data_IF_813906727749
#
_entry.id   IF_813906727749
#
_cell.length_a   1.000
_cell.length_b   1.000
_cell.length_c   1.000
_cell.angle_alpha   90.00
_cell.angle_beta   90.00
_cell.angle_gamma   90.00
#
_symmetry.space_group_name_H-M   'P 1'
#
loop_
_entity.id
_entity.type
_entity.pdbx_description
1 polymer ?
#
# COMPACT_ATOMS: atom_id res chain seq x y z
N UNK A 1 -31.60 -7.07 -10.78
CA UNK A 1 -31.68 -6.22 -9.33
C UNK A 1 -30.19 -5.94 -8.73
N UNK A 2 -30.15 -4.61 -8.20
CA UNK A 2 -29.14 -4.54 -7.76
C UNK A 2 -28.82 -5.54 -6.28
N UNK A 3 -27.83 -6.29 -6.48
CA UNK A 3 -27.12 -6.81 -5.26
C UNK A 3 -27.42 -5.84 -3.93
N UNK A 4 -27.87 -6.65 -2.96
CA UNK A 4 -28.18 -6.12 -1.50
C UNK A 4 -25.89 -6.29 -1.14
N UNK A 5 -25.44 -5.01 -1.84
CA UNK A 5 -24.69 -5.03 -0.81
C UNK A 5 -23.99 -5.44 0.57
N UNK A 6 -23.66 -6.22 1.01
CA UNK A 6 -23.73 -6.88 2.27
C UNK A 6 -22.46 -5.96 2.66
N UNK A 7 -22.86 -5.68 4.08
CA UNK A 7 -22.08 -4.53 5.08
C UNK A 7 -20.39 -5.31 4.92
N UNK A 8 -19.48 -4.31 4.12
CA UNK A 8 -18.31 -5.28 4.17
C UNK A 8 -17.91 -5.02 6.03
N UNK A 9 -17.55 -5.76 5.91
CA UNK A 9 -17.39 -6.37 7.64
C UNK A 9 -15.94 -5.85 7.88
N UNK A 10 -15.85 -4.73 8.73
CA UNK A 10 -14.59 -4.10 8.77
C UNK A 10 -13.26 -4.84 9.83
N UNK A 11 -12.21 -4.85 9.38
CA UNK A 11 -10.81 -5.21 9.83
C UNK A 11 -10.37 -3.85 11.05
N UNK A 12 -10.63 -3.90 12.03
CA UNK A 12 -10.12 -2.76 12.95
C UNK A 12 -10.02 -3.34 14.38
N UNK A 13 -8.49 -2.74 14.91
CA UNK A 13 -8.38 -2.58 16.31
C UNK A 13 -8.25 -1.03 16.70
N UNK A 14 -9.22 -0.38 17.72
CA UNK A 14 -9.72 0.36 18.14
C UNK A 14 -9.26 1.48 17.08
N UNK A 15 -8.45 2.49 16.73
CA UNK A 15 -8.67 3.63 15.87
C UNK A 15 -7.74 3.46 14.67
N UNK A 16 -7.45 1.78 14.38
CA UNK A 16 -6.83 1.31 13.25
C UNK A 16 -7.41 0.28 12.36
N UNK A 17 -7.41 0.86 11.17
CA UNK A 17 -8.23 0.07 9.75
C UNK A 17 -6.71 -0.72 9.96
N UNK A 18 -7.14 -2.19 9.68
CA UNK A 18 -6.27 -3.21 9.08
C UNK A 18 -6.67 -3.33 8.06
N UNK A 19 -6.03 -3.50 6.66
CA UNK A 19 -6.35 -3.82 5.23
C UNK A 19 -5.17 -4.98 4.91
N UNK A 20 -5.96 -6.20 4.47
CA UNK A 20 -4.99 -7.27 4.62
C UNK A 20 -4.73 -7.24 2.46
N UNK A 21 -3.58 -7.51 2.86
CA UNK A 21 -3.30 -7.14 1.03
C UNK A 21 -2.44 -8.60 0.55
N UNK A 22 -2.60 -8.83 -0.18
CA UNK A 22 -2.17 -9.74 -1.44
C UNK A 22 -1.05 -9.09 -2.20
N UNK A 23 0.03 -9.34 -2.56
CA UNK A 23 0.97 -8.59 -3.17
C UNK A 23 0.38 -8.70 -4.78
N UNK A 24 0.41 -7.52 -5.71
CA UNK A 24 0.30 -7.57 -6.99
C UNK A 24 -1.15 -8.27 -7.55
N UNK A 25 -2.38 -7.22 -6.79
CA UNK A 25 -3.63 -7.70 -7.21
C UNK A 25 -4.55 -7.08 -7.56
N UNK A 26 -5.23 -6.37 -7.83
CA UNK A 26 -5.77 -5.47 -8.17
C UNK A 26 -7.02 -5.16 -7.66
N UNK A 27 -7.85 -6.27 -7.05
CA UNK A 27 -8.67 -6.12 -6.24
C UNK A 27 -8.39 -5.72 -4.93
N UNK A 28 -6.93 -5.80 -4.67
CA UNK A 28 -6.58 -5.09 -3.55
C UNK A 28 -6.34 -3.70 -3.06
N UNK A 29 -5.78 -3.35 -4.21
CA UNK A 29 -5.54 -2.09 -4.64
C UNK A 29 -6.67 -0.93 -4.22
N UNK A 30 -7.86 -2.10 -4.89
CA UNK A 30 -9.14 -1.07 -5.28
C UNK A 30 -9.96 -1.58 -4.03
N UNK A 31 -10.02 -2.44 -3.18
CA UNK A 31 -9.92 -2.57 -1.89
C UNK A 31 -9.34 -1.63 -0.53
N UNK A 32 -8.27 -1.28 -0.58
CA UNK A 32 -7.18 -0.11 -0.17
C UNK A 32 -7.74 1.29 -0.51
N UNK A 33 -8.07 1.63 -1.48
CA UNK A 33 -8.97 2.55 -2.27
C UNK A 33 -10.50 2.82 -1.20
N UNK A 34 -11.02 1.63 -1.40
CA UNK A 34 -12.58 2.44 -0.84
C UNK A 34 -12.03 2.38 0.66
N UNK A 35 -11.45 1.58 1.25
CA UNK A 35 -11.25 1.52 2.57
C UNK A 35 -10.45 3.00 2.75
N UNK A 36 -9.44 3.73 2.54
CA UNK A 36 -8.97 4.81 2.35
C UNK A 36 -9.92 5.84 2.44
N UNK A 37 -10.91 5.84 1.57
CA UNK A 37 -11.64 6.73 1.41
C UNK A 37 -12.68 6.65 2.17
N UNK A 38 -13.24 5.52 3.02
CA UNK A 38 -13.97 5.59 3.56
C UNK A 38 -14.08 5.57 4.87
N UNK A 39 -12.49 5.39 5.55
CA UNK A 39 -11.91 5.58 6.85
C UNK A 39 -10.78 7.04 6.63
N UNK A 40 -11.08 7.68 6.07
CA UNK A 40 -10.25 8.86 5.82
C UNK A 40 -8.84 8.57 7.18
N UNK A 41 -7.65 8.20 6.67
CA UNK A 41 -6.57 7.83 7.65
C UNK A 41 -6.09 9.52 8.05
N UNK A 42 -5.68 9.86 8.78
CA UNK A 42 -4.70 10.84 9.22
C UNK A 42 -2.89 10.52 8.84
N UNK A 43 -2.87 8.95 8.72
CA UNK A 43 -1.91 8.43 8.89
C UNK A 43 -1.66 7.06 7.68
N UNK A 44 -0.63 6.17 7.25
CA UNK A 44 -0.96 5.21 6.64
C UNK A 44 0.59 4.41 7.08
N UNK A 45 0.46 3.27 7.78
CA UNK A 45 1.85 2.66 7.59
C UNK A 45 1.27 1.38 6.77
N UNK A 46 2.78 0.83 5.96
CA UNK A 46 3.27 -0.02 5.36
C UNK A 46 4.23 -0.81 5.22
N UNK A 47 4.19 -2.44 4.96
CA UNK A 47 4.72 -3.38 5.60
C UNK A 47 6.11 -3.36 4.29
N UNK A 48 6.97 -2.78 4.38
CA UNK A 48 8.19 -2.26 3.96
C UNK A 48 9.51 -2.14 4.71
N UNK A 49 10.83 -2.49 4.72
CA UNK A 49 11.66 -1.85 5.56
C UNK A 49 12.04 -0.71 5.42
N UNK A 50 12.46 -0.60 6.85
CA UNK A 50 12.73 1.38 6.03
C UNK A 50 14.00 1.28 5.64
N UNK A 51 14.69 1.11 5.85
CA UNK A 51 16.28 1.22 5.11
C UNK A 51 15.86 0.98 3.57
N UNK A 52 14.84 0.57 3.07
CA UNK A 52 14.68 0.46 1.61
C UNK A 52 13.70 1.80 1.55
N UNK A 53 12.88 2.62 1.71
CA UNK A 53 11.92 3.55 2.45
C UNK A 53 11.70 4.79 1.15
N UNK A 54 12.63 5.16 1.68
CA UNK A 54 13.33 6.26 0.85
C UNK A 54 13.10 6.35 -0.86
N UNK A 55 13.53 4.95 -1.30
CA UNK A 55 13.39 4.13 -3.02
C UNK A 55 12.32 3.94 -2.94
N UNK A 56 11.27 3.26 -2.41
CA UNK A 56 10.28 2.85 -2.16
C UNK A 56 9.79 4.42 -2.23
N UNK A 57 9.20 5.45 -1.99
CA UNK A 57 8.34 6.44 -1.86
C UNK A 57 9.23 7.45 -3.12
N UNK A 58 10.15 7.02 -3.80
CA UNK A 58 10.99 8.13 -5.03
C UNK A 58 10.13 7.10 -6.08
N UNK A 59 9.91 6.16 -6.09
CA UNK A 59 9.23 5.03 -7.24
C UNK A 59 7.53 5.21 -7.39
N UNK A 60 6.79 5.15 -6.17
CA UNK A 60 5.74 5.59 -6.05
C UNK A 60 5.61 6.62 -6.59
N UNK A 61 6.22 7.95 -6.59
CA UNK A 61 6.09 9.46 -7.22
C UNK A 61 6.35 9.29 -8.68
N UNK A 62 6.58 8.18 -9.22
CA UNK A 62 6.97 8.10 -10.52
C UNK A 62 5.94 7.40 -11.20
N UNK A 63 4.72 7.00 -10.56
CA UNK A 63 3.95 6.59 -11.24
C UNK A 63 3.11 7.05 -12.21
N UNK A 64 2.44 6.66 -13.61
CA UNK A 64 2.71 5.60 -14.23
C UNK A 64 4.12 4.72 -14.65
N UNK A 65 4.92 5.75 -14.31
CA UNK A 65 6.08 4.44 -14.77
C UNK A 65 6.60 4.01 -13.57
N UNK A 66 6.64 2.31 -14.30
CA UNK A 66 7.15 1.35 -13.24
C UNK A 66 8.54 1.27 -12.96
N UNK A 67 8.28 1.26 -11.60
CA UNK A 67 9.97 0.99 -11.33
C UNK A 67 10.15 -0.69 -10.04
N UNK A 68 11.51 -0.64 -9.99
CA UNK A 68 11.63 -1.84 -9.36
C UNK A 68 12.85 -1.35 -8.01
N UNK A 69 12.60 -1.19 -6.96
CA UNK A 69 13.51 -1.53 -5.43
C UNK A 69 14.32 -2.73 -5.58
N UNK A 70 15.43 -3.35 -5.76
CA UNK A 70 16.28 -4.18 -5.44
C UNK A 70 16.98 -4.09 -3.91
N UNK A 71 17.16 -5.06 -3.06
CA UNK A 71 18.35 -4.98 -2.37
C UNK A 71 18.81 -6.46 -1.67
N UNK A 72 20.04 -6.61 -1.32
CA UNK A 72 20.80 -7.70 -1.27
C UNK A 72 20.38 -8.49 0.35
N UNK A 73 19.89 -9.42 0.73
CA UNK A 73 20.25 -10.12 1.98
C UNK A 73 21.82 -10.54 2.38
N UNK A 74 22.04 -11.04 3.65
CA UNK A 74 23.04 -11.64 3.80
C UNK A 74 24.06 -12.73 3.27
N UNK A 75 23.23 -13.41 1.97
CA UNK A 75 23.32 -14.90 1.62
C UNK A 75 23.57 -14.38 -0.02
N UNK A 76 23.60 -12.97 -0.36
CA UNK A 76 23.78 -12.59 -1.85
C UNK A 76 22.54 -12.99 -2.42
N UNK A 77 21.49 -13.33 -1.83
CA UNK A 77 20.32 -13.43 -2.70
C UNK A 77 19.23 -11.63 -2.87
N UNK A 78 19.44 -11.62 -3.89
CA UNK A 78 18.77 -10.06 -4.59
C UNK A 78 17.43 -10.46 -4.65
N UNK A 79 16.68 -9.36 -3.91
CA UNK A 79 15.13 -9.34 -3.39
C UNK A 79 14.61 -8.09 -4.60
N UNK A 80 13.84 -8.42 -5.50
CA UNK A 80 13.55 -7.13 -6.10
C UNK A 80 11.88 -6.86 -5.41
N UNK A 81 11.87 -5.48 -5.36
CA UNK A 81 10.38 -4.85 -4.90
C UNK A 81 9.58 -4.28 -6.39
N UNK A 82 8.52 -4.55 -7.28
CA UNK A 82 7.83 -3.93 -8.10
C UNK A 82 7.38 -3.36 -7.66
N UNK A 83 7.35 -1.80 -8.26
CA UNK A 83 6.28 -0.77 -7.43
C UNK A 83 5.60 0.11 -8.95
N UNK A 84 3.99 -1.16 -8.62
CA UNK A 84 3.36 -1.39 -9.53
C UNK A 84 1.80 -0.42 -9.11
N UNK A 85 1.47 -0.23 -9.81
CA UNK A 85 -0.74 0.23 -9.40
C UNK A 85 -1.65 -0.94 -8.85
N UNK A 86 -1.22 -1.80 -9.12
CA UNK A 86 -2.00 -2.98 -8.70
C UNK A 86 -1.75 -3.52 -7.22
N UNK A 87 -0.62 -3.25 -6.93
CA UNK A 87 0.07 -3.70 -5.17
C UNK A 87 -0.87 -2.95 -4.43
N UNK A 88 -1.75 -2.90 -3.13
CA UNK A 88 -2.07 -2.51 -2.25
C UNK A 88 -1.01 -1.86 -1.49
N UNK A 89 -0.22 -1.82 -1.05
CA UNK A 89 0.80 -1.05 -0.14
C UNK A 89 1.31 0.05 -0.94
N UNK A 90 1.66 0.02 -2.42
CA UNK A 90 2.03 1.00 -3.44
C UNK A 90 0.47 1.52 -3.09
N UNK A 91 -0.59 1.47 -3.50
CA UNK A 91 -1.83 2.24 -4.15
C UNK A 91 -1.68 2.94 -2.36
N UNK A 92 -2.37 2.27 -1.01
CA UNK A 92 -1.80 2.81 0.18
C UNK A 92 -0.65 4.36 0.36
N UNK A 93 0.64 3.91 -0.12
CA UNK A 93 1.35 4.75 0.14
C UNK A 93 1.10 6.18 -1.35
N UNK A 94 0.56 5.68 -2.46
CA UNK A 94 0.43 6.61 -3.70
C UNK A 94 -0.62 7.40 -3.04
N UNK A 95 -1.96 7.40 -2.28
CA UNK A 95 -2.98 8.02 -1.95
C UNK A 95 -2.73 8.58 -0.74
N UNK A 96 -1.62 8.07 0.34
CA UNK A 96 -1.14 9.21 1.58
C UNK A 96 -0.06 10.22 1.11
N UNK A 97 0.46 9.93 -0.06
CA UNK A 97 1.49 10.74 -0.84
C UNK A 97 0.41 11.95 -1.77
N UNK A 98 -0.77 11.90 -2.22
CA UNK A 98 -1.61 12.35 -2.86
C UNK A 98 -2.48 13.36 -2.16
N UNK A 99 -2.41 12.93 -0.29
CA UNK A 99 -2.95 13.99 0.19
C UNK A 99 -2.42 14.63 1.91
N UNK A 100 -0.73 14.46 1.33
CA UNK A 100 0.46 14.90 1.92
C UNK A 100 -0.12 14.62 3.32
N UNK A 101 -0.39 12.82 3.53
CA UNK A 101 -0.01 12.05 4.88
C UNK A 101 1.18 11.54 5.05
N UNK A 102 1.58 11.63 6.70
CA UNK A 102 2.49 10.91 7.07
C UNK A 102 2.39 9.09 6.44
N UNK A 103 3.56 8.86 6.20
CA UNK A 103 3.28 7.15 5.63
C UNK A 103 4.66 6.38 6.85
N UNK A 104 4.30 5.65 7.13
CA UNK A 104 5.33 4.90 8.11
C UNK A 104 5.41 3.27 8.04
N UNK A 105 6.69 2.94 7.53
CA UNK A 105 7.50 1.73 7.27
C UNK A 105 7.58 0.87 8.77
N UNK A 106 6.61 -0.32 8.63
CA UNK A 106 6.38 -1.46 10.24
C UNK A 106 7.42 -2.52 9.21
#
# INVERSE_FOLDING_TARGET
PPAIMEAKKLFEWGNVRLVPVLHNRLEFALEVRDQFSSFKPEIVAIEYPPTIGKKVLEGIKRLPLLSVVYYEEDDHTFIYLPLEPTDGQVEAARLALSKNLPIHFI
#
